data_IF_179177847223
#
_entry.id   IF_179177847223
#
_cell.length_a   1.000
_cell.length_b   1.000
_cell.length_c   1.000
_cell.angle_alpha   90.00
_cell.angle_beta   90.00
_cell.angle_gamma   90.00
#
_symmetry.space_group_name_H-M   'P 1'
#
loop_
_entity.id
_entity.type
_entity.pdbx_description
1 polymer ?
#
# COMPACT_ATOMS: atom_id res chain seq x y z
N UNK A 1 -33.90 15.29 17.80
CA UNK A 1 -32.91 13.84 18.46
C UNK A 1 -32.42 13.75 17.45
N UNK A 2 -31.12 13.54 17.07
CA UNK A 2 -30.14 13.04 16.42
C UNK A 2 -29.59 11.62 16.80
N UNK A 3 -30.36 10.55 15.56
CA UNK A 3 -29.35 8.75 16.04
C UNK A 3 -28.58 8.98 15.59
N UNK A 4 -27.17 8.37 16.52
CA UNK A 4 -25.97 7.81 16.43
C UNK A 4 -25.68 7.14 15.28
N UNK A 5 -24.70 7.47 14.32
CA UNK A 5 -24.33 7.02 12.97
C UNK A 5 -23.62 5.99 13.02
N UNK A 6 -24.14 4.71 13.00
CA UNK A 6 -23.35 3.13 13.67
C UNK A 6 -23.25 2.80 11.69
N UNK A 7 -21.82 2.36 11.90
CA UNK A 7 -21.57 1.53 10.50
C UNK A 7 -22.47 0.36 10.79
N UNK A 8 -22.89 0.05 9.13
CA UNK A 8 -23.62 -1.51 9.23
C UNK A 8 -22.60 -2.67 9.72
N UNK A 9 -22.76 -3.53 10.13
CA UNK A 9 -21.90 -4.60 10.53
C UNK A 9 -22.04 -5.68 9.33
N UNK A 10 -21.17 -5.66 8.53
CA UNK A 10 -20.81 -5.94 7.73
C UNK A 10 -19.72 -7.24 8.30
N UNK A 11 -19.81 -8.77 7.16
CA UNK A 11 -18.77 -10.06 7.27
C UNK A 11 -17.54 -9.77 6.85
N UNK A 12 -17.58 -8.35 6.25
CA UNK A 12 -16.10 -7.81 5.61
C UNK A 12 -14.79 -7.84 6.48
N UNK A 13 -14.03 -8.36 6.48
CA UNK A 13 -12.82 -8.60 6.95
C UNK A 13 -11.77 -7.52 6.38
N UNK A 14 -11.57 -6.77 6.87
CA UNK A 14 -9.89 -5.68 6.38
C UNK A 14 -8.78 -7.21 6.46
N UNK A 15 -8.35 -7.36 5.42
CA UNK A 15 -7.26 -8.37 5.60
C UNK A 15 -6.11 -7.18 5.59
N UNK A 16 -5.32 -7.81 6.82
CA UNK A 16 -3.81 -6.82 6.75
C UNK A 16 -3.45 -6.46 5.93
N UNK A 17 -3.18 -5.38 5.01
CA UNK A 17 -2.39 -4.93 3.58
C UNK A 17 -0.89 -5.85 3.98
N UNK A 18 -0.45 -6.01 2.71
CA UNK A 18 0.70 -7.12 2.57
C UNK A 18 1.60 -5.78 2.98
N UNK A 19 2.52 -6.65 3.95
CA UNK A 19 4.00 -5.82 4.46
C UNK A 19 5.33 -5.71 2.68
N UNK A 20 5.32 -4.90 1.99
CA UNK A 20 5.84 -4.73 1.12
C UNK A 20 7.39 -4.32 1.02
N UNK A 21 7.57 -4.00 2.65
CA UNK A 21 9.13 -4.28 3.16
C UNK A 21 9.47 -5.61 3.58
N UNK A 22 8.46 -6.26 3.36
CA UNK A 22 9.13 -7.77 3.32
C UNK A 22 9.61 -8.16 1.80
N UNK A 23 10.92 -8.81 1.66
CA UNK A 23 11.67 -9.13 0.76
C UNK A 23 10.17 -10.12 -0.21
N UNK A 24 9.73 -11.17 0.74
CA UNK A 24 8.96 -12.54 -0.10
C UNK A 24 7.47 -11.72 -0.46
N UNK A 25 6.95 -10.69 0.23
CA UNK A 25 5.67 -9.93 -0.42
C UNK A 25 6.30 -9.11 -1.90
N UNK A 26 7.23 -8.45 -1.87
CA UNK A 26 8.28 -7.83 -3.13
C UNK A 26 8.31 -8.62 -4.30
N UNK A 27 8.80 -10.26 -3.74
CA UNK A 27 9.10 -11.39 -4.89
C UNK A 27 7.79 -11.83 -5.73
N UNK A 28 6.58 -11.31 -4.72
CA UNK A 28 5.37 -11.65 -5.61
C UNK A 28 4.51 -10.59 -6.51
N UNK A 29 5.15 -9.18 -6.50
CA UNK A 29 4.88 -8.35 -6.79
C UNK A 29 5.15 -8.38 -8.56
N UNK A 30 3.91 -8.54 -9.79
CA UNK A 30 4.35 -8.42 -10.63
C UNK A 30 5.16 -7.15 -10.84
N UNK A 31 5.12 -7.09 -12.64
CA UNK A 31 5.81 -5.66 -13.09
C UNK A 31 4.32 -4.71 -13.38
N UNK A 32 2.91 -5.18 -13.93
CA UNK A 32 2.05 -4.60 -13.23
C UNK A 32 1.20 -3.99 -12.02
N UNK A 33 2.07 -4.65 -10.92
CA UNK A 33 1.47 -3.68 -9.62
C UNK A 33 2.91 -3.27 -9.05
N UNK A 34 3.98 -3.49 -9.63
CA UNK A 34 4.92 -2.32 -9.45
C UNK A 34 4.31 -0.79 -10.06
N UNK A 35 3.98 -0.92 -11.10
CA UNK A 35 3.34 0.28 -11.99
C UNK A 35 2.15 0.68 -11.12
N UNK A 36 1.40 0.04 -10.90
CA UNK A 36 -0.04 0.61 -9.72
C UNK A 36 0.24 1.32 -8.53
N UNK A 37 1.75 0.61 -8.09
CA UNK A 37 2.14 0.95 -6.84
C UNK A 37 2.79 3.15 -7.45
N UNK A 38 3.55 2.62 -8.10
CA UNK A 38 4.45 4.36 -8.31
C UNK A 38 3.15 4.92 -9.31
N UNK A 39 2.14 4.18 -9.43
CA UNK A 39 0.65 5.55 -10.36
C UNK A 39 0.12 6.03 -9.13
N UNK A 40 -0.08 5.12 -7.73
CA UNK A 40 -0.52 5.58 -6.56
C UNK A 40 0.64 6.60 -6.14
N UNK A 41 1.43 6.52 -5.57
CA UNK A 41 2.67 7.49 -4.98
C UNK A 41 2.46 8.68 -5.37
N UNK A 42 2.91 8.49 -7.50
CA UNK A 42 2.43 9.42 -8.19
C UNK A 42 1.50 10.88 -7.92
N UNK A 43 0.47 9.70 -8.10
CA UNK A 43 -1.19 10.31 -7.69
C UNK A 43 -1.94 11.20 -6.29
N UNK A 44 -1.33 10.56 -5.45
CA UNK A 44 -1.11 11.00 -3.57
C UNK A 44 0.03 12.24 -3.44
N UNK A 45 0.88 11.72 -4.58
CA UNK A 45 2.02 12.81 -4.59
C UNK A 45 3.15 12.49 -2.84
N UNK A 46 2.88 11.37 -2.79
CA UNK A 46 4.19 10.88 -2.01
C UNK A 46 5.41 10.83 -1.96
N UNK A 47 6.27 11.52 -1.41
CA UNK A 47 7.18 11.86 -1.26
C UNK A 47 8.51 10.47 -1.90
N UNK A 48 9.58 10.45 -2.85
CA UNK A 48 10.59 9.33 -2.96
C UNK A 48 11.14 8.64 -2.18
N UNK A 49 11.21 9.41 -1.32
CA UNK A 49 11.78 8.97 -0.07
C UNK A 49 11.50 8.14 0.75
N UNK A 50 10.18 8.29 1.03
CA UNK A 50 8.61 7.33 1.95
C UNK A 50 8.19 6.56 0.72
N UNK A 51 8.30 6.42 -0.29
CA UNK A 51 7.93 5.38 -1.09
C UNK A 51 8.68 4.23 -1.43
N UNK A 52 9.85 4.77 -0.97
CA UNK A 52 10.97 3.33 -0.74
C UNK A 52 11.27 2.95 0.27
N UNK A 53 11.21 4.00 1.15
CA UNK A 53 11.05 2.90 2.60
C UNK A 53 9.92 1.85 3.04
N UNK A 54 8.34 2.33 1.75
CA UNK A 54 7.34 1.05 2.14
C UNK A 54 7.86 0.05 0.84
N UNK A 55 8.62 0.01 -0.01
CA UNK A 55 9.19 -0.74 -0.45
C UNK A 55 11.12 -1.65 0.18
N UNK A 56 10.65 -1.22 1.25
CA UNK A 56 11.76 -1.92 2.50
C UNK A 56 13.46 -1.06 2.05
N UNK A 57 13.23 0.27 1.68
CA UNK A 57 14.61 1.26 1.48
C UNK A 57 15.77 0.59 0.00
N UNK A 58 14.39 0.22 -0.54
CA UNK A 58 15.61 -0.76 -2.22
C UNK A 58 16.19 0.55 -2.34
N UNK A 59 17.51 1.21 -2.38
CA UNK A 59 17.99 1.91 -3.80
C UNK A 59 18.05 1.26 -4.51
N UNK A 60 17.38 2.09 -5.83
CA UNK A 60 17.43 1.93 -6.80
C UNK A 60 19.31 1.52 -7.08
N UNK A 61 19.51 0.50 -7.44
CA UNK A 61 20.96 0.15 -7.98
C UNK A 61 21.71 1.14 -9.04
N UNK A 62 23.09 1.30 -8.84
CA UNK A 62 23.79 2.39 -9.31
C UNK A 62 23.32 2.38 -10.58
#
# INVERSE_FOLDING_TARGET
MAHPRRYPATRYRLEMPPDLSARGERERLSPAALRAFFNIMARWQVRDEDARALLGGVSNGP
#
